data_IF_633867169025
#
_entry.id   IF_633867169025
#
_cell.length_a   1.000
_cell.length_b   1.000
_cell.length_c   1.000
_cell.angle_alpha   90.00
_cell.angle_beta   90.00
_cell.angle_gamma   90.00
#
_symmetry.space_group_name_H-M   'P 1'
#
loop_
_entity.id
_entity.type
_entity.pdbx_description
1 polymer ?
#
# COMPACT_ATOMS: atom_id res chain seq x y z
N UNK A 1 -7.59 -8.92 -21.86
CA UNK A 1 -6.12 -7.98 -21.40
C UNK A 1 -6.28 -6.98 -20.53
N UNK A 2 -7.79 -6.37 -20.46
CA UNK A 2 -7.61 -5.61 -19.00
C UNK A 2 -7.28 -6.14 -17.64
N UNK A 3 -6.92 -7.37 -17.47
CA UNK A 3 -6.49 -7.93 -16.20
C UNK A 3 -5.65 -7.78 -15.74
N UNK A 4 -4.55 -7.76 -16.47
CA UNK A 4 -3.02 -8.22 -16.15
C UNK A 4 -2.78 -6.38 -15.84
N UNK A 5 -3.17 -5.45 -16.81
CA UNK A 5 -2.87 -4.06 -16.99
C UNK A 5 -2.80 -3.29 -15.28
N UNK A 6 -3.98 -3.30 -14.24
CA UNK A 6 -4.19 -2.85 -13.31
C UNK A 6 -2.81 -3.60 -12.17
N UNK A 7 -2.81 -4.34 -12.39
CA UNK A 7 -0.98 -5.73 -11.49
C UNK A 7 -0.25 -4.46 -12.20
N UNK A 8 0.36 -4.44 -13.58
CA UNK A 8 1.44 -4.04 -13.84
C UNK A 8 1.28 -2.84 -13.40
N UNK A 9 0.39 -1.72 -13.75
CA UNK A 9 0.38 -0.35 -13.05
C UNK A 9 0.58 -0.15 -11.47
N UNK A 10 0.07 -1.25 -10.63
CA UNK A 10 0.18 -1.23 -9.62
C UNK A 10 2.43 -1.92 -9.50
N UNK A 11 2.39 -2.46 -9.69
CA UNK A 11 4.11 -3.20 -9.84
C UNK A 11 4.51 -1.68 -10.13
N UNK A 12 4.28 -0.95 -11.02
CA UNK A 12 5.07 -0.10 -11.55
C UNK A 12 5.04 1.23 -10.27
N UNK A 13 3.88 1.43 -9.96
CA UNK A 13 3.85 2.85 -8.86
C UNK A 13 4.09 2.13 -7.59
N UNK A 14 4.30 1.02 -7.48
CA UNK A 14 4.84 0.71 -5.89
C UNK A 14 6.28 0.68 -6.08
N UNK A 15 7.36 0.30 -7.61
CA UNK A 15 8.44 0.50 -7.37
C UNK A 15 8.94 2.22 -7.47
N UNK A 16 8.24 2.80 -8.12
CA UNK A 16 8.48 4.31 -8.06
C UNK A 16 8.45 4.43 -6.63
N UNK A 17 7.17 4.14 -5.59
CA UNK A 17 6.91 4.79 -4.53
C UNK A 17 8.24 4.76 -3.71
N UNK A 18 8.72 3.35 -3.68
CA UNK A 18 9.83 2.92 -3.02
C UNK A 18 10.88 3.68 -3.13
N UNK A 19 11.38 3.99 -4.61
CA UNK A 19 12.54 4.82 -4.91
C UNK A 19 12.41 6.61 -4.33
N UNK A 20 11.21 7.01 -4.97
CA UNK A 20 10.66 8.25 -4.44
C UNK A 20 10.87 8.48 -2.62
N UNK A 21 10.21 7.69 -2.13
CA UNK A 21 10.34 7.51 -0.65
C UNK A 21 11.77 7.42 0.22
N UNK A 22 12.84 6.71 -0.29
CA UNK A 22 14.30 6.02 -0.01
C UNK A 22 15.17 7.78 -0.40
N UNK A 23 14.63 8.52 -1.38
CA UNK A 23 15.07 10.02 -1.64
C UNK A 23 14.68 11.04 -1.12
N UNK A 24 13.76 10.79 -0.36
CA UNK A 24 13.10 11.73 0.78
C UNK A 24 14.10 11.75 1.64
N UNK A 25 14.77 13.61 1.37
CA UNK A 25 16.45 13.91 2.40
C UNK A 25 15.69 13.36 4.29
N UNK A 26 16.89 12.99 4.95
CA UNK A 26 16.58 12.17 6.06
C UNK A 26 16.73 13.68 6.88
N UNK A 27 16.84 14.81 6.80
CA UNK A 27 16.92 15.69 7.60
C UNK A 27 15.38 16.55 8.04
N UNK A 28 14.55 16.26 6.74
CA UNK A 28 12.82 16.91 6.94
C UNK A 28 12.25 15.83 7.99
N UNK A 29 11.25 16.82 8.46
CA UNK A 29 10.25 15.92 9.44
C UNK A 29 9.36 15.17 8.66
N UNK A 30 9.46 13.66 9.45
CA UNK A 30 8.54 12.84 8.40
C UNK A 30 7.27 13.24 7.92
N UNK A 31 5.89 13.43 9.30
CA UNK A 31 4.97 14.10 9.00
C UNK A 31 4.62 15.35 8.20
N UNK A 32 6.07 16.36 7.57
CA UNK A 32 5.36 17.63 6.71
C UNK A 32 5.98 16.90 5.41
N UNK A 33 6.90 16.05 5.42
CA UNK A 33 6.59 15.46 3.72
C UNK A 33 5.93 14.80 3.35
N UNK A 34 5.15 13.92 4.44
CA UNK A 34 3.71 13.66 4.00
C UNK A 34 2.60 14.34 4.02
N UNK A 35 2.62 15.03 4.54
CA UNK A 35 1.60 16.20 4.29
C UNK A 35 1.84 16.65 3.11
N UNK A 36 2.35 17.25 2.48
CA UNK A 36 3.26 17.29 1.04
C UNK A 36 2.65 16.21 0.20
N UNK A 37 2.86 15.16 0.63
CA UNK A 37 2.93 13.99 -0.48
C UNK A 37 1.31 13.63 -0.68
N UNK A 38 0.49 13.98 0.67
CA UNK A 38 -0.55 13.88 0.59
C UNK A 38 -1.66 15.33 -0.15
N UNK A 39 -0.93 16.41 0.04
CA UNK A 39 -1.73 17.72 -0.86
C UNK A 39 -1.40 17.41 -1.89
N UNK A 40 0.08 16.40 -3.06
CA UNK A 40 -0.22 16.42 -3.70
C UNK A 40 -1.24 15.59 -4.73
N UNK A 41 -1.09 14.54 -3.69
CA UNK A 41 -2.10 13.19 -4.11
C UNK A 41 -3.48 13.86 -4.20
N UNK A 42 -4.25 14.47 -2.77
CA UNK A 42 -5.52 15.35 -3.11
C UNK A 42 -5.80 15.92 -4.50
N UNK A 43 -4.49 16.97 -5.00
CA UNK A 43 -4.77 17.52 -6.12
C UNK A 43 -4.70 16.62 -7.58
N UNK A 44 -3.98 16.05 -7.54
CA UNK A 44 -3.78 14.85 -8.70
C UNK A 44 -5.19 14.22 -8.53
N UNK A 45 -6.01 13.87 -7.63
CA UNK A 45 -7.64 13.28 -7.53
C UNK A 45 -8.42 14.45 -8.32
N UNK A 46 -8.20 15.74 -7.40
CA UNK A 46 -9.13 16.30 -7.90
C UNK A 46 -9.29 16.89 -9.04
N UNK A 47 -8.13 16.56 -10.08
CA UNK A 47 -8.03 17.30 -11.85
C UNK A 47 -8.54 15.68 -12.26
N UNK A 48 -8.24 14.63 -11.57
CA UNK A 48 -8.86 13.40 -12.48
C UNK A 48 -10.54 13.50 -12.12
N UNK A 49 -10.89 13.70 -11.40
CA UNK A 49 -12.33 13.28 -10.79
C UNK A 49 -13.21 13.90 -12.17
N UNK A 50 -13.36 15.14 -12.56
CA UNK A 50 -13.97 15.52 -13.57
C UNK A 50 -13.71 14.94 -15.05
N UNK A 51 -12.49 14.19 -15.42
CA UNK A 51 -12.50 13.34 -16.49
C UNK A 51 -13.10 11.73 -16.38
N UNK A 52 -13.75 11.28 -14.90
CA UNK A 52 -14.11 10.43 -14.68
C UNK A 52 -15.21 9.91 -15.72
N UNK A 53 -15.41 8.55 -16.34
CA UNK A 53 -16.80 8.27 -17.08
C UNK A 53 -18.37 8.32 -16.09
N UNK A 54 -18.90 8.98 -16.48
CA UNK A 54 -20.06 8.88 -15.65
C UNK A 54 -20.47 10.19 -14.53
N UNK A 55 -20.34 11.13 -15.36
CA UNK A 55 -20.91 12.36 -14.77
C UNK A 55 -21.06 12.51 -13.43
N UNK A 56 -20.06 11.62 -12.63
CA UNK A 56 -20.03 11.76 -11.10
C UNK A 56 -20.49 13.15 -10.41
N UNK A 57 -21.43 13.20 -9.86
CA UNK A 57 -21.32 14.40 -9.09
C UNK A 57 -20.82 14.47 -8.31
N UNK A 58 -19.47 15.23 -7.37
CA UNK A 58 -18.69 15.34 -6.20
C UNK A 58 -19.70 15.16 -5.09
N UNK A 59 -20.24 15.96 -5.23
CA UNK A 59 -21.52 16.09 -3.63
C UNK A 59 -22.51 15.21 -3.63
N UNK A 60 -22.91 14.54 -4.63
CA UNK A 60 -23.71 13.24 -4.11
C UNK A 60 -22.85 11.92 -3.68
N UNK A 61 -21.54 11.64 -4.40
CA UNK A 61 -20.48 11.33 -3.88
C UNK A 61 -20.44 11.23 -2.52
N UNK A 62 -20.05 12.46 -1.55
CA UNK A 62 -19.66 12.64 -0.44
C UNK A 62 -20.50 12.25 0.63
N UNK A 63 -21.73 11.82 0.04
CA UNK A 63 -23.20 11.60 0.94
C UNK A 63 -22.45 10.17 1.07
N UNK A 64 -22.47 9.44 0.31
CA UNK A 64 -22.23 8.40 0.26
C UNK A 64 -20.89 7.22 0.55
N UNK A 65 -20.12 8.19 1.03
CA UNK A 65 -18.94 8.14 2.10
C UNK A 65 -19.25 6.78 3.09
N UNK A 66 -18.98 5.99 3.21
CA UNK A 66 -18.58 4.82 4.11
C UNK A 66 -17.34 5.08 5.12
N UNK A 67 -18.01 4.60 6.38
CA UNK A 67 -15.96 5.02 7.73
C UNK A 67 -15.40 4.31 7.00
N UNK A 68 -15.40 2.94 5.98
CA UNK A 68 -14.15 2.43 5.76
C UNK A 68 -13.09 3.34 4.93
N UNK A 69 -13.29 4.73 4.41
CA UNK A 69 -12.72 5.77 3.76
C UNK A 69 -12.18 6.43 4.24
N UNK A 70 -12.49 6.47 5.90
CA UNK A 70 -11.71 7.71 6.77
C UNK A 70 -10.77 6.42 6.83
N UNK A 71 -10.79 5.40 7.67
CA UNK A 71 -10.17 4.15 8.04
C UNK A 71 -9.06 3.93 7.65
N UNK A 72 -9.06 4.12 5.37
CA UNK A 72 -8.10 3.70 5.19
C UNK A 72 -7.34 4.92 4.47
N UNK A 73 -7.83 6.01 5.04
CA UNK A 73 -7.21 7.43 5.37
C UNK A 73 -6.25 7.50 5.88
N UNK A 74 -6.42 6.93 7.13
CA UNK A 74 -5.56 7.28 8.66
C UNK A 74 -4.81 5.75 8.44
N UNK A 75 -5.33 4.30 7.54
CA UNK A 75 -4.00 3.77 7.99
C UNK A 75 -3.15 3.99 6.27
N UNK A 76 -3.26 4.31 5.28
CA UNK A 76 -2.34 4.63 4.55
C UNK A 76 -1.17 6.10 5.32
N UNK A 77 -1.45 6.95 6.23
CA UNK A 77 -0.61 7.25 6.67
C UNK A 77 0.21 6.58 8.10
N UNK A 78 -0.41 6.11 8.37
CA UNK A 78 0.52 4.73 9.50
C UNK A 78 1.67 3.92 8.43
N UNK A 79 1.36 3.64 7.47
CA UNK A 79 1.47 2.64 6.11
C UNK A 79 2.82 3.79 5.80
N UNK A 80 2.41 4.81 4.91
CA UNK A 80 3.71 5.38 5.21
C UNK A 80 5.11 6.03 5.68
N UNK A 81 4.18 5.95 7.04
CA UNK A 81 5.46 6.38 8.63
C UNK A 81 6.33 5.57 8.65
N UNK A 82 5.35 4.20 8.68
CA UNK A 82 6.04 3.11 8.57
C UNK A 82 7.36 3.19 7.76
N UNK A 83 6.89 2.79 6.46
CA UNK A 83 8.42 2.57 5.23
C UNK A 83 9.26 3.58 5.73
N UNK A 84 9.10 5.07 5.67
CA UNK A 84 9.55 6.30 5.60
C UNK A 84 10.69 5.76 6.86
N UNK A 85 9.97 5.22 8.01
CA UNK A 85 11.08 4.92 8.86
C UNK A 85 12.32 3.91 8.86
N UNK A 86 11.33 2.87 8.40
CA UNK A 86 12.10 1.94 8.55
C UNK A 86 13.32 2.22 6.97
N UNK A 87 13.24 2.54 6.10
CA UNK A 87 14.15 3.42 5.20
C UNK A 87 15.10 4.28 6.12
N UNK A 88 14.67 5.52 7.24
CA UNK A 88 15.49 5.92 7.74
C UNK A 88 16.43 4.55 8.80
N UNK A 89 16.35 4.13 9.17
CA UNK A 89 16.62 3.04 9.78
C UNK A 89 17.71 2.26 8.87
N UNK A 90 17.88 2.80 7.72
CA UNK A 90 18.83 2.04 6.93
C UNK A 90 18.57 0.58 6.48
N UNK A 91 16.87 0.45 6.25
CA UNK A 91 16.74 -0.78 5.46
C UNK A 91 17.09 -0.75 3.83
N UNK A 92 17.23 -1.44 3.21
CA UNK A 92 17.58 -1.87 1.91
C UNK A 92 16.14 -1.65 1.41
N UNK A 93 15.57 -1.86 0.60
CA UNK A 93 14.60 -1.05 -0.78
C UNK A 93 13.87 -2.62 -0.89
N UNK A 94 14.51 -3.34 -1.13
CA UNK A 94 14.17 -4.93 -1.10
C UNK A 94 14.06 -5.31 -0.48
N UNK A 95 14.13 -5.36 0.81
CA UNK A 95 14.12 -6.05 2.09
C UNK A 95 12.84 -5.50 2.86
N UNK A 96 12.77 -4.16 2.90
CA UNK A 96 11.63 -3.19 3.20
C UNK A 96 10.30 -3.73 2.88
N UNK A 97 10.49 -3.71 1.56
CA UNK A 97 9.53 -3.30 0.36
C UNK A 97 8.83 -5.68 0.88
N UNK A 98 9.85 -6.36 0.44
CA UNK A 98 9.61 -7.84 0.81
C UNK A 98 8.77 -8.42 1.84
N UNK A 99 9.83 -7.59 3.01
CA UNK A 99 8.93 -7.94 4.73
C UNK A 99 7.62 -7.50 4.62
N UNK A 100 7.46 -6.06 4.55
CA UNK A 100 6.08 -5.69 4.74
C UNK A 100 5.44 -6.37 3.96
N UNK A 101 5.46 -6.54 2.26
CA UNK A 101 4.36 -7.36 1.55
C UNK A 101 4.46 -8.93 2.74
N UNK A 102 5.28 -9.80 2.67
CA UNK A 102 5.00 -10.63 3.41
C UNK A 102 4.11 -10.44 4.88
N UNK A 103 4.37 -9.60 5.58
CA UNK A 103 4.04 -8.89 6.47
C UNK A 103 2.69 -8.98 6.85
N UNK A 104 2.03 -7.95 5.40
CA UNK A 104 0.87 -7.50 4.80
C UNK A 104 0.01 -9.31 4.43
N UNK A 105 0.73 -9.60 4.04
CA UNK A 105 0.03 -10.98 3.05
C UNK A 105 -0.67 -11.99 4.18
N UNK A 106 0.40 -12.34 5.50
CA UNK A 106 -0.04 -13.00 6.64
C UNK A 106 -1.16 -12.58 7.71
N UNK A 107 -0.74 -11.12 7.96
CA UNK A 107 -2.24 -10.24 8.19
C UNK A 107 -3.27 -10.52 7.63
N UNK A 108 -3.37 -10.28 6.33
CA UNK A 108 -4.73 -10.34 5.64
C UNK A 108 -5.02 -11.70 5.21
N UNK A 109 -4.26 -12.57 5.00
CA UNK A 109 -4.68 -14.30 5.36
C UNK A 109 -5.62 -14.48 7.03
N UNK A 110 -5.15 -13.78 7.64
CA UNK A 110 -5.69 -14.03 9.46
C UNK A 110 -7.12 -13.34 8.99
N UNK A 111 -6.69 -12.69 8.96
CA UNK A 111 -8.19 -11.70 8.84
C UNK A 111 -9.27 -12.08 7.75
N UNK A 112 -8.69 -12.63 6.68
CA UNK A 112 -9.51 -13.06 5.84
C UNK A 112 -10.66 -14.21 6.07
N UNK A 113 -9.74 -15.11 7.02
CA UNK A 113 -10.05 -16.32 7.56
C UNK A 113 -11.19 -15.82 9.09
N UNK A 114 -10.46 -14.87 9.76
CA UNK A 114 -10.83 -15.07 10.96
C UNK A 114 -12.58 -14.00 10.72
N UNK A 115 -12.76 -12.74 10.32
CA UNK A 115 -13.44 -11.85 9.74
C UNK A 115 -14.31 -12.46 8.79
N UNK A 116 -13.79 -12.50 7.36
CA UNK A 116 -14.72 -12.49 6.05
C UNK A 116 -14.94 -14.36 6.29
N UNK A 117 -14.37 -15.31 7.18
CA UNK A 117 -14.83 -16.64 6.88
C UNK A 117 -14.78 -16.87 5.80
N UNK A 118 -13.51 -16.90 4.84
CA UNK A 118 -12.93 -17.12 3.90
C UNK A 118 -12.57 -18.68 4.13
N UNK A 119 -12.70 -19.56 3.34
CA UNK A 119 -12.80 -21.34 3.20
C UNK A 119 -11.14 -20.75 2.31
N UNK A 120 -10.23 -20.75 3.08
CA UNK A 120 -8.92 -20.79 2.65
C UNK A 120 -8.94 -22.23 1.91
N UNK A 121 -8.82 -23.27 1.23
CA UNK A 121 -8.13 -24.28 0.37
C UNK A 121 -6.82 -24.55 1.19
N UNK A 122 -6.41 -25.69 0.98
CA UNK A 122 -5.22 -25.73 1.37
C UNK A 122 -3.53 -25.25 0.65
N UNK A 123 -3.84 -24.77 -0.68
CA UNK A 123 -3.10 -25.15 -1.45
C UNK A 123 -2.69 -22.93 -1.07
N UNK A 124 -3.76 -22.42 -0.86
CA UNK A 124 -2.32 -20.96 -0.57
C UNK A 124 -2.24 -20.77 0.58
N UNK A 125 -2.32 -21.44 1.67
CA UNK A 125 -1.51 -21.47 3.08
C UNK A 125 0.30 -22.64 2.29
N UNK A 126 0.48 -23.11 1.81
CA UNK A 126 1.45 -24.22 1.15
C UNK A 126 2.07 -22.46 0.38
N UNK A 127 1.37 -22.45 -0.53
CA UNK A 127 2.19 -20.71 -0.79
C UNK A 127 2.59 -19.48 0.36
N UNK A 128 1.92 -19.41 1.04
CA UNK A 128 2.16 -18.52 1.80
C UNK A 128 3.41 -19.14 2.94
N UNK A 129 4.00 -20.62 2.82
CA UNK A 129 4.43 -21.20 3.63
C UNK A 129 6.34 -20.81 2.51
N UNK A 130 5.71 -20.80 1.41
CA UNK A 130 6.55 -21.01 0.03
C UNK A 130 7.08 -19.43 0.66
N UNK A 131 6.15 -18.50 0.54
CA UNK A 131 6.82 -17.11 0.26
C UNK A 131 7.61 -16.91 1.87
N UNK A 132 7.06 -17.56 2.64
CA UNK A 132 7.53 -17.14 4.08
C UNK A 132 9.06 -17.47 3.96
N UNK A 133 9.44 -18.82 3.59
CA UNK A 133 10.65 -19.45 3.43
C UNK A 133 11.83 -18.77 2.21
N UNK A 134 10.98 -18.02 1.21
CA UNK A 134 11.75 -17.41 0.48
C UNK A 134 12.05 -16.00 1.11
N UNK A 135 11.13 -15.61 1.93
CA UNK A 135 11.46 -14.68 2.66
C UNK A 135 13.05 -14.42 3.60
N UNK A 136 12.63 -15.88 3.91
CA UNK A 136 13.86 -16.19 5.28
C UNK A 136 15.07 -16.89 4.26
N UNK A 137 15.03 -16.76 3.08
CA UNK A 137 16.76 -16.79 2.22
C UNK A 137 17.02 -15.60 2.00
N UNK A 138 16.10 -14.48 1.70
CA UNK A 138 16.19 -13.18 1.28
C UNK A 138 16.84 -12.20 2.73
N UNK A 139 16.39 -12.61 3.62
CA UNK A 139 16.49 -11.95 5.06
C UNK A 139 18.27 -12.34 5.72
N UNK A 140 18.44 -13.38 5.33
CA UNK A 140 19.83 -14.22 5.81
C UNK A 140 20.67 -13.46 5.12
N UNK A 141 21.64 -12.49 5.40
CA UNK A 141 22.52 -12.58 4.92
C UNK A 141 23.75 -13.36 4.30
#
# INVERSE_FOLDING_TARGET
>A
MLFYLPIALTALATTLYHIAQKSIVPGVHPMVSLVITYATSLMACLVVVPFAPGGVTFVRSLRDLNWATYVVGLSIVGVELAILLAYRAGWKISLASVVANVATALLLVIIGVVGYREHLAARPVVGLLMCLGGLALVVRP
#
